data_IF_768324396840
#
_entry.id   IF_768324396840
#
_cell.length_a   1.000
_cell.length_b   1.000
_cell.length_c   1.000
_cell.angle_alpha   90.00
_cell.angle_beta   90.00
_cell.angle_gamma   90.00
#
_symmetry.space_group_name_H-M   'P 1'
#
loop_
_entity.id
_entity.type
_entity.pdbx_description
1 polymer ?
#
# COMPACT_ATOMS: atom_id res chain seq x y z
N UNK A 1 27.58 -2.60 24.03
CA UNK A 1 28.41 -3.79 23.99
C UNK A 1 28.31 -4.08 22.47
N UNK A 2 29.13 -3.34 21.81
CA UNK A 2 29.53 -2.88 20.58
C UNK A 2 30.49 -3.78 19.89
N UNK A 3 30.31 -5.11 19.62
CA UNK A 3 31.39 -5.82 19.22
C UNK A 3 30.69 -6.05 17.71
N UNK A 4 30.99 -5.21 16.89
CA UNK A 4 31.03 -5.32 15.18
C UNK A 4 30.94 -6.27 14.98
N UNK A 5 31.13 -7.63 15.01
CA UNK A 5 31.07 -8.92 14.31
C UNK A 5 30.49 -9.11 13.11
N UNK A 6 31.42 -8.85 11.57
CA UNK A 6 30.73 -9.24 10.71
C UNK A 6 30.21 -10.71 10.61
N UNK A 7 28.99 -10.76 9.99
CA UNK A 7 28.25 -12.08 10.16
C UNK A 7 28.24 -12.29 8.28
N UNK A 8 28.75 -13.76 8.43
CA UNK A 8 28.54 -14.26 6.83
C UNK A 8 26.58 -14.18 6.74
N UNK A 9 26.10 -14.74 5.47
CA UNK A 9 24.79 -14.69 5.53
C UNK A 9 24.86 -16.75 6.33
N UNK A 10 25.31 -17.58 6.23
CA UNK A 10 25.36 -18.89 7.05
C UNK A 10 25.32 -18.91 8.31
N UNK A 11 26.22 -17.27 9.13
CA UNK A 11 25.85 -17.01 10.97
C UNK A 11 24.67 -16.89 11.00
N UNK A 12 24.30 -15.47 9.93
CA UNK A 12 22.91 -15.55 10.27
C UNK A 12 21.78 -16.51 10.41
N UNK A 13 21.97 -16.94 8.92
CA UNK A 13 20.72 -18.71 9.10
C UNK A 13 21.44 -19.43 10.33
N UNK A 14 21.85 -19.29 11.15
CA UNK A 14 22.20 -20.42 12.06
C UNK A 14 21.84 -19.48 13.16
N UNK A 15 21.62 -18.26 13.22
CA UNK A 15 21.08 -17.56 14.50
C UNK A 15 19.59 -17.18 14.41
N UNK A 16 19.01 -17.42 13.02
CA UNK A 16 17.68 -17.68 12.93
C UNK A 16 16.55 -18.40 13.49
N UNK A 17 17.71 -20.04 12.74
CA UNK A 17 17.32 -21.30 12.60
C UNK A 17 17.03 -21.95 14.19
N UNK A 18 15.36 -22.28 13.96
CA UNK A 18 14.87 -23.12 15.23
C UNK A 18 15.38 -24.48 14.62
N UNK A 19 16.01 -24.96 13.93
CA UNK A 19 15.98 -26.47 14.21
C UNK A 19 17.49 -26.86 14.69
N UNK A 20 18.13 -25.75 15.05
CA UNK A 20 19.52 -26.05 15.89
C UNK A 20 19.39 -26.21 17.17
N UNK A 21 19.52 -27.13 17.93
CA UNK A 21 19.56 -27.12 19.32
C UNK A 21 20.56 -26.71 20.14
N UNK A 22 19.87 -25.60 21.16
CA UNK A 22 20.74 -24.80 21.92
C UNK A 22 20.94 -23.41 21.36
N UNK A 23 20.17 -22.98 20.43
CA UNK A 23 20.37 -21.61 19.71
C UNK A 23 19.01 -21.01 19.47
N UNK A 24 17.83 -21.51 19.82
CA UNK A 24 16.47 -21.13 19.99
C UNK A 24 16.81 -19.35 20.21
N UNK A 25 16.44 -18.65 19.55
CA UNK A 25 16.70 -17.43 20.14
C UNK A 25 15.52 -17.37 21.14
N UNK A 26 15.93 -16.77 22.53
CA UNK A 26 14.82 -16.81 23.55
C UNK A 26 14.14 -15.57 23.56
N UNK A 27 14.69 -15.11 22.94
CA UNK A 27 13.45 -14.02 22.61
C UNK A 27 12.57 -14.09 21.53
N UNK A 28 12.76 -15.18 20.32
CA UNK A 28 11.11 -15.28 19.97
C UNK A 28 10.26 -15.75 20.81
N UNK A 29 10.52 -17.24 21.38
CA UNK A 29 10.09 -17.99 22.56
C UNK A 29 9.32 -16.97 23.68
N UNK A 30 9.88 -16.13 23.90
CA UNK A 30 9.07 -14.84 25.00
C UNK A 30 8.11 -13.65 24.95
N UNK A 31 8.00 -13.60 23.60
CA UNK A 31 7.42 -13.09 22.95
C UNK A 31 7.22 -11.28 22.86
N UNK A 32 8.71 -11.08 23.51
CA UNK A 32 9.20 -9.29 24.13
C UNK A 32 9.88 -9.11 22.69
N UNK A 33 9.99 -9.85 21.51
CA UNK A 33 10.53 -9.19 20.14
C UNK A 33 9.40 -8.44 19.42
N UNK A 34 8.96 -7.28 19.39
CA UNK A 34 8.12 -6.26 18.96
C UNK A 34 8.81 -5.84 17.49
N UNK A 35 10.14 -5.95 16.79
CA UNK A 35 10.78 -5.04 15.74
C UNK A 35 11.72 -6.22 15.78
N UNK A 36 11.83 -6.28 14.48
CA UNK A 36 13.18 -6.87 13.36
C UNK A 36 13.31 -6.10 12.40
N UNK A 37 15.10 -5.51 12.44
CA UNK A 37 15.69 -4.78 11.63
C UNK A 37 16.74 -5.80 11.18
N UNK A 38 16.30 -6.13 9.57
CA UNK A 38 17.64 -6.83 9.06
C UNK A 38 18.48 -5.64 8.30
N UNK A 39 19.45 -4.74 8.31
CA UNK A 39 19.95 -4.04 7.95
C UNK A 39 21.75 -4.43 7.10
N UNK A 40 21.56 -4.20 6.13
CA UNK A 40 22.93 -4.71 5.26
C UNK A 40 23.41 -3.76 4.91
N UNK A 41 24.70 -3.60 5.10
CA UNK A 41 25.81 -2.49 4.82
C UNK A 41 26.77 -3.15 4.08
N UNK A 42 26.85 -2.28 2.98
CA UNK A 42 27.78 -2.86 1.56
C UNK A 42 29.04 -2.33 1.83
N UNK A 43 29.82 -2.62 2.91
CA UNK A 43 31.07 -2.13 3.50
C UNK A 43 32.53 -3.01 2.31
N UNK A 44 31.95 -2.87 1.26
CA UNK A 44 33.21 -3.44 0.55
C UNK A 44 34.08 -2.55 0.03
N UNK A 45 35.13 -2.27 1.04
CA UNK A 45 36.69 -1.52 0.38
C UNK A 45 37.01 -1.64 -1.41
N UNK A 46 37.06 -2.98 -1.62
CA UNK A 46 37.57 -3.92 -2.63
C UNK A 46 36.06 -4.56 -2.79
N UNK A 47 36.05 -4.26 -4.45
CA UNK A 47 34.83 -5.42 -4.89
C UNK A 47 35.13 -6.83 -4.94
N UNK A 48 35.53 -7.88 -4.05
CA UNK A 48 35.31 -9.07 -3.88
C UNK A 48 34.19 -9.80 -4.32
N UNK A 49 33.96 -9.91 -5.69
CA UNK A 49 33.26 -10.96 -6.51
C UNK A 49 32.53 -12.44 -5.84
N UNK A 50 33.43 -12.71 -4.57
CA UNK A 50 33.54 -13.71 -4.20
C UNK A 50 32.05 -14.18 -3.28
N UNK A 51 31.76 -14.10 -2.57
CA UNK A 51 30.32 -13.59 -2.25
C UNK A 51 29.30 -14.06 -3.21
N UNK A 52 29.36 -13.22 -4.06
CA UNK A 52 28.34 -13.49 -5.42
C UNK A 52 28.84 -15.08 -6.07
N UNK A 53 29.71 -15.20 -6.51
CA UNK A 53 31.02 -16.29 -6.85
C UNK A 53 30.04 -17.80 -5.78
N UNK A 54 30.14 -17.55 -4.57
CA UNK A 54 29.71 -18.41 -4.36
C UNK A 54 27.93 -18.93 -3.88
N UNK A 55 27.39 -17.39 -4.24
CA UNK A 55 26.13 -17.68 -4.32
C UNK A 55 25.26 -17.87 -2.75
N UNK A 56 26.34 -17.04 -2.03
CA UNK A 56 26.04 -16.57 -0.70
C UNK A 56 25.33 -15.52 -0.56
N UNK A 57 23.88 -15.95 -1.10
CA UNK A 57 22.74 -14.55 -0.28
C UNK A 57 22.02 -14.40 1.04
N UNK A 58 21.51 -13.54 1.20
CA UNK A 58 20.56 -13.58 2.39
C UNK A 58 19.04 -13.85 2.55
N UNK A 59 18.65 -14.43 1.42
CA UNK A 59 17.70 -15.43 1.27
C UNK A 59 17.22 -16.45 2.05
N UNK A 60 18.49 -17.71 2.98
CA UNK A 60 18.30 -18.13 3.84
C UNK A 60 17.65 -17.78 4.80
N UNK A 61 17.92 -16.73 5.25
CA UNK A 61 18.17 -15.79 6.22
C UNK A 61 15.91 -15.86 6.93
N UNK A 62 15.45 -15.23 5.43
CA UNK A 62 14.37 -14.93 5.64
C UNK A 62 13.19 -16.19 5.45
N UNK A 63 13.90 -17.38 5.46
CA UNK A 63 13.68 -18.55 5.04
C UNK A 63 13.49 -19.32 6.23
N UNK A 64 14.47 -19.21 7.04
CA UNK A 64 14.69 -19.62 8.29
C UNK A 64 13.59 -18.67 9.64
N UNK A 65 13.34 -17.43 9.47
CA UNK A 65 12.48 -16.66 9.73
C UNK A 65 10.91 -17.06 9.53
N UNK A 66 10.48 -17.58 8.31
CA UNK A 66 9.27 -18.16 7.76
C UNK A 66 8.64 -19.22 8.95
N UNK A 67 10.20 -20.04 9.74
CA UNK A 67 9.70 -20.97 9.55
C UNK A 67 9.27 -21.07 11.31
N UNK A 68 9.25 -19.54 12.02
CA UNK A 68 9.23 -19.28 12.90
C UNK A 68 7.47 -19.62 13.80
N UNK A 69 7.30 -20.41 14.88
CA UNK A 69 5.93 -20.59 15.48
C UNK A 69 5.59 -19.77 15.45
N UNK A 70 4.17 -19.61 15.26
CA UNK A 70 3.03 -18.20 16.07
C UNK A 70 3.17 -17.95 17.46
N UNK A 71 3.04 -16.54 17.40
CA UNK A 71 3.59 -15.91 18.83
C UNK A 71 2.40 -16.58 19.74
N UNK A 72 2.69 -17.18 21.22
CA UNK A 72 2.22 -17.73 22.30
C UNK A 72 1.11 -17.06 22.52
N UNK A 73 0.70 -15.52 22.58
CA UNK A 73 0.30 -14.86 23.45
C UNK A 73 -0.27 -13.72 22.42
N UNK A 74 -1.26 -13.51 21.87
CA UNK A 74 -2.41 -12.40 21.11
C UNK A 74 -1.07 -11.39 20.98
N UNK A 75 -1.18 -10.57 22.27
CA UNK A 75 -0.13 -9.34 22.76
C UNK A 75 1.52 -9.38 22.43
N UNK A 76 1.70 -10.73 22.14
CA UNK A 76 3.11 -11.04 21.44
C UNK A 76 3.56 -10.69 19.84
N UNK A 77 4.55 -10.92 19.97
CA UNK A 77 5.47 -11.26 18.14
C UNK A 77 5.27 -9.84 17.63
N UNK A 78 6.52 -9.91 16.52
CA UNK A 78 6.73 -8.20 15.36
C UNK A 78 5.85 -7.67 15.21
N UNK A 79 5.56 -6.54 15.33
CA UNK A 79 4.76 -5.54 15.09
C UNK A 79 5.36 -4.68 13.74
N UNK A 80 6.30 -4.97 13.56
CA UNK A 80 7.22 -3.69 12.88
C UNK A 80 8.49 -5.12 12.12
N UNK A 81 8.72 -5.16 10.88
CA UNK A 81 9.63 -5.75 10.00
C UNK A 81 10.34 -4.64 9.57
N UNK A 82 11.49 -4.60 9.32
CA UNK A 82 12.74 -3.98 8.59
C UNK A 82 13.75 -4.38 8.04
N UNK A 83 13.70 -4.26 6.37
CA UNK A 83 14.63 -4.48 5.58
C UNK A 83 15.05 -3.77 4.73
N UNK A 84 16.44 -3.37 5.80
CA UNK A 84 16.96 -1.73 4.63
C UNK A 84 18.28 -2.34 4.10
N UNK A 85 18.94 -1.88 2.80
CA UNK A 85 19.77 -2.06 2.57
C UNK A 85 20.99 -0.77 1.90
N UNK A 86 21.78 -0.16 2.64
CA UNK A 86 22.41 0.98 2.71
C UNK A 86 22.80 1.16 1.29
N UNK A 87 22.50 2.55 0.79
CA UNK A 87 23.42 2.54 -0.70
C UNK A 87 24.39 3.05 -0.53
N UNK A 88 25.40 1.97 -1.26
CA UNK A 88 26.66 1.88 -1.30
C UNK A 88 27.54 3.20 -2.41
N UNK A 89 27.88 4.40 -1.90
CA UNK A 89 28.02 5.54 -2.36
C UNK A 89 29.04 5.70 -2.99
N UNK A 90 29.69 4.57 -3.85
CA UNK A 90 30.80 4.95 -4.80
C UNK A 90 30.08 4.53 -5.81
N UNK A 91 29.83 5.24 -7.26
CA UNK A 91 29.20 4.87 -8.06
C UNK A 91 30.00 4.54 -9.27
N UNK A 92 31.34 3.90 -8.98
CA UNK A 92 32.34 3.15 -9.77
C UNK A 92 31.97 1.52 -9.76
N UNK A 93 31.30 1.30 -8.51
CA UNK A 93 30.59 -0.45 -8.30
C UNK A 93 28.93 0.09 -8.43
N UNK A 94 29.12 -1.37 -8.93
CA UNK A 94 27.90 -2.34 -8.82
C UNK A 94 26.99 -2.30 -7.23
N UNK A 95 25.60 -1.58 -6.71
CA UNK A 95 25.17 -2.24 -5.65
C UNK A 95 25.37 -4.04 -5.59
N UNK A 96 25.93 -4.43 -4.48
CA UNK A 96 25.78 -5.74 -4.33
C UNK A 96 24.10 -6.30 -3.97
N UNK A 97 24.21 -7.40 -4.73
CA UNK A 97 23.11 -7.95 -4.86
C UNK A 97 22.72 -8.80 -3.23
N UNK A 98 22.06 -8.70 -2.60
CA UNK A 98 22.00 -9.35 -1.35
C UNK A 98 20.63 -9.93 -1.08
N UNK A 99 19.54 -10.24 -1.98
CA UNK A 99 19.07 -11.25 -1.99
C UNK A 99 18.44 -11.49 -3.32
N UNK A 100 18.69 -12.66 -3.77
CA UNK A 100 18.23 -13.26 -5.31
C UNK A 100 16.80 -13.14 -5.46
N UNK A 101 16.05 -14.36 -4.17
CA UNK A 101 15.12 -14.58 -4.43
C UNK A 101 13.88 -14.28 -3.05
N UNK A 102 14.25 -12.44 -3.01
CA UNK A 102 13.42 -11.22 -2.54
C UNK A 102 11.54 -12.05 -2.88
N UNK A 103 11.63 -11.49 -4.29
CA UNK A 103 10.30 -12.03 -4.67
C UNK A 103 9.16 -13.03 -4.07
N UNK A 104 9.67 -14.52 -3.86
CA UNK A 104 9.17 -15.79 -3.60
C UNK A 104 9.75 -15.58 -2.20
N UNK A 105 10.34 -14.94 -1.03
CA UNK A 105 10.86 -15.40 -0.05
C UNK A 105 10.00 -14.77 0.69
N UNK A 106 10.12 -13.28 0.53
CA UNK A 106 9.12 -11.73 1.49
C UNK A 106 8.23 -12.66 1.25
N UNK A 107 7.20 -12.40 0.26
CA UNK A 107 5.71 -12.81 0.75
C UNK A 107 5.32 -14.47 1.46
N UNK A 108 6.21 -15.14 1.55
CA UNK A 108 6.34 -16.36 2.60
C UNK A 108 6.53 -15.99 3.47
N UNK A 109 7.40 -14.84 4.00
CA UNK A 109 7.62 -14.26 5.14
C UNK A 109 6.51 -14.00 5.83
N UNK A 110 5.80 -12.82 4.74
CA UNK A 110 4.41 -12.27 5.50
C UNK A 110 3.63 -12.86 5.79
N UNK A 111 3.42 -14.41 4.99
CA UNK A 111 2.28 -15.54 5.37
C UNK A 111 2.86 -16.75 6.39
N UNK A 112 3.93 -16.21 6.84
CA UNK A 112 4.30 -16.96 8.62
C UNK A 112 3.39 -16.93 9.33
N UNK A 113 3.41 -17.93 10.29
CA UNK A 113 2.28 -18.21 11.43
C UNK A 113 2.90 -16.67 12.43
N UNK A 114 4.13 -16.55 12.58
CA UNK A 114 4.78 -15.45 13.00
C UNK A 114 4.50 -14.12 13.05
N UNK A 115 4.26 -13.87 11.50
CA UNK A 115 3.62 -12.55 11.35
C UNK A 115 2.45 -11.82 11.04
N UNK A 116 2.15 -13.11 10.48
CA UNK A 116 0.47 -13.22 9.88
C UNK A 116 -0.59 -12.04 10.89
N UNK A 117 -0.26 -12.60 11.96
CA UNK A 117 -1.64 -11.77 12.65
C UNK A 117 -0.57 -10.45 13.89
N UNK A 118 0.43 -10.77 13.72
CA UNK A 118 1.13 -9.54 14.59
C UNK A 118 1.55 -8.18 13.51
N UNK A 119 2.03 -8.41 12.71
CA UNK A 119 2.73 -7.44 11.86
C UNK A 119 1.79 -6.42 11.48
N UNK A 120 2.67 -5.01 11.34
CA UNK A 120 1.81 -4.04 11.37
C UNK A 120 2.58 -3.13 10.52
N UNK A 121 3.57 -2.81 10.81
CA UNK A 121 4.38 -2.15 9.61
C UNK A 121 5.70 -2.71 9.07
N UNK A 122 5.42 -2.34 7.93
CA UNK A 122 6.81 -3.14 6.86
C UNK A 122 7.64 -2.04 6.79
N UNK A 123 8.78 -1.83 6.28
CA UNK A 123 9.66 -1.21 5.57
C UNK A 123 10.78 -1.99 4.89
N UNK A 124 10.98 -1.53 3.62
CA UNK A 124 11.46 -2.34 2.70
C UNK A 124 12.32 -1.32 1.78
N UNK A 125 13.76 -1.15 2.26
CA UNK A 125 14.33 -0.04 1.90
C UNK A 125 15.41 -0.61 0.84
N UNK A 126 15.33 -0.97 -0.62
CA UNK A 126 16.44 -2.01 -1.44
C UNK A 126 16.54 -1.18 -2.75
N UNK A 127 17.79 -0.10 -2.68
CA UNK A 127 17.77 0.83 -3.57
C UNK A 127 17.45 0.32 -5.33
N UNK A 128 18.04 -0.67 -5.73
CA UNK A 128 17.74 -1.00 -6.89
C UNK A 128 16.10 -1.97 -7.54
N UNK A 129 15.33 -2.08 -6.17
CA UNK A 129 14.20 -2.62 -6.62
C UNK A 129 13.17 -1.55 -6.77
N UNK A 130 12.27 -2.21 -7.68
CA UNK A 130 11.40 -1.05 -8.83
C UNK A 130 9.88 -0.99 -7.41
N UNK A 131 8.93 -0.04 -7.80
CA UNK A 131 7.86 -0.25 -6.90
C UNK A 131 7.05 -1.37 -7.44
N UNK A 132 7.46 -1.68 -8.28
CA UNK A 132 6.40 -3.12 -9.46
C UNK A 132 6.77 -4.10 -8.90
N UNK A 133 8.01 -4.45 -9.09
CA UNK A 133 8.60 -5.97 -8.06
C UNK A 133 7.97 -5.99 -6.32
N UNK A 134 8.02 -4.58 -5.55
CA UNK A 134 7.37 -4.46 -4.50
C UNK A 134 5.95 -4.16 -4.20
N UNK A 135 5.42 -4.14 -5.19
CA UNK A 135 3.99 -3.80 -5.49
C UNK A 135 3.62 -5.51 -5.63
N UNK A 136 4.12 -6.19 -6.54
CA UNK A 136 4.12 -7.71 -6.32
C UNK A 136 4.13 -8.63 -5.08
N UNK A 137 5.32 -8.17 -4.69
CA UNK A 137 5.49 -9.10 -3.25
C UNK A 137 4.44 -8.46 -2.51
N UNK A 138 4.48 -7.60 -1.95
CA UNK A 138 2.94 -7.20 -1.40
C UNK A 138 1.61 -7.31 -2.18
N UNK A 139 1.58 -7.65 -2.98
CA UNK A 139 0.06 -8.10 -3.86
C UNK A 139 -0.08 -9.27 -3.42
N UNK A 140 1.05 -10.17 -3.76
CA UNK A 140 1.67 -11.79 -3.44
C UNK A 140 0.75 -12.17 -2.01
N UNK A 141 1.22 -11.51 -0.90
CA UNK A 141 1.34 -11.64 0.80
C UNK A 141 -0.08 -10.93 1.20
N UNK A 142 -1.23 -11.11 -0.09
CA UNK A 142 -2.34 -10.71 0.30
C UNK A 142 -3.31 -10.66 1.37
N UNK A 143 -3.19 -12.20 2.15
CA UNK A 143 -4.28 -12.58 2.52
C UNK A 143 -4.44 -12.54 3.94
N UNK A 144 -3.02 -12.43 4.93
CA UNK A 144 -2.84 -12.84 6.06
C UNK A 144 -2.07 -11.17 6.70
N UNK A 145 -1.58 -10.47 5.71
CA UNK A 145 -1.12 -9.25 7.13
C UNK A 145 -1.85 -7.86 7.53
N UNK A 146 -2.18 -7.46 8.38
CA UNK A 146 -2.82 -6.21 8.67
C UNK A 146 -1.77 -5.40 8.60
N UNK A 147 -0.87 -4.78 7.77
CA UNK A 147 -0.57 -3.86 7.83
C UNK A 147 -1.34 -2.48 7.80
N UNK A 148 -0.53 -1.32 8.48
CA UNK A 148 -1.24 -0.02 8.62
C UNK A 148 -0.01 0.86 8.48
N UNK A 149 1.30 0.35 7.96
CA UNK A 149 2.15 0.99 7.53
C UNK A 149 3.08 0.25 6.87
N UNK A 150 3.76 1.21 5.37
CA UNK A 150 4.12 0.67 4.54
C UNK A 150 4.92 1.13 4.08
N UNK A 151 6.21 0.93 4.20
CA UNK A 151 7.46 2.02 3.89
C UNK A 151 8.50 1.68 2.81
N UNK A 152 8.35 2.32 1.31
CA UNK A 152 8.87 1.73 0.04
C UNK A 152 9.66 3.01 -0.03
N UNK A 153 10.46 3.70 0.59
CA UNK A 153 11.29 4.67 0.10
C UNK A 153 12.72 3.83 -0.62
N UNK A 154 13.18 4.94 -1.15
CA UNK A 154 13.97 4.45 -2.66
C UNK A 154 13.52 3.52 -3.33
N UNK A 155 12.31 2.86 -3.53
CA UNK A 155 11.60 1.95 -4.69
C UNK A 155 12.06 2.74 -6.42
N UNK A 156 12.56 1.98 -7.22
CA UNK A 156 12.68 3.25 -8.20
C UNK A 156 11.10 2.61 -9.05
N UNK A 157 10.99 3.94 -8.79
CA UNK A 157 9.59 4.45 -9.76
C UNK A 157 9.30 3.95 -11.29
N UNK A 158 8.84 3.75 -11.78
CA UNK A 158 8.62 3.55 -13.83
C UNK A 158 8.17 4.96 -13.84
N UNK A 159 9.20 5.30 -15.27
CA UNK A 159 9.01 6.80 -15.64
C UNK A 159 7.84 6.71 -16.35
N UNK A 160 6.73 5.90 -16.41
CA UNK A 160 5.56 5.82 -16.62
C UNK A 160 4.49 5.97 -15.56
N UNK A 161 3.86 7.54 -15.22
CA UNK A 161 2.98 7.99 -14.52
C UNK A 161 1.96 6.75 -14.02
N UNK A 162 0.91 6.05 -15.04
CA UNK A 162 0.24 5.67 -15.28
C UNK A 162 0.12 3.86 -15.03
N UNK A 163 1.43 3.48 -15.08
CA UNK A 163 2.29 2.24 -13.98
C UNK A 163 2.62 2.27 -12.86
N UNK A 164 2.84 3.67 -12.09
CA UNK A 164 3.51 3.96 -10.74
C UNK A 164 1.80 3.74 -10.01
N UNK A 165 0.66 4.92 -10.89
CA UNK A 165 -0.53 4.61 -10.14
C UNK A 165 -1.26 3.36 -9.87
N UNK A 166 -0.92 2.40 -10.92
CA UNK A 166 -1.50 0.84 -10.94
C UNK A 166 -0.55 0.28 -9.65
N UNK A 167 0.24 0.17 -9.47
CA UNK A 167 1.50 -0.62 -8.91
C UNK A 167 0.81 0.19 -7.18
N UNK A 168 0.35 1.72 -7.07
CA UNK A 168 0.33 1.92 -5.85
C UNK A 168 -1.26 1.64 -5.75
N UNK A 169 -2.33 1.72 -6.47
CA UNK A 169 -3.69 0.99 -6.47
C UNK A 169 -3.39 -0.45 -6.32
N UNK A 170 -2.31 -0.85 -6.38
CA UNK A 170 -2.03 -2.43 -6.16
C UNK A 170 -2.43 -2.52 -4.57
N UNK A 171 -1.30 -1.70 -4.18
CA UNK A 171 -0.82 -1.98 -2.53
C UNK A 171 -2.22 -1.63 -2.09
N UNK A 172 -2.86 -0.58 -1.92
CA UNK A 172 -3.79 0.48 -1.36
C UNK A 172 -4.67 -1.35 -1.44
N UNK A 173 -5.14 -1.55 -2.77
CA UNK A 173 -6.01 -2.00 -2.72
C UNK A 173 -5.86 -3.87 -1.99
N UNK A 174 -4.64 -3.95 -2.08
CA UNK A 174 -4.04 -5.46 -1.17
C UNK A 174 -4.09 -5.42 0.26
N UNK A 175 -4.18 -4.39 0.92
CA UNK A 175 -4.39 -3.79 2.12
C UNK A 175 -4.73 -3.04 2.50
N UNK A 176 -6.50 -3.20 3.00
CA UNK A 176 -7.29 -2.36 2.90
C UNK A 176 -7.11 -1.75 4.73
N UNK A 177 -5.98 -2.16 5.23
CA UNK A 177 -6.34 -1.49 7.40
C UNK A 177 -4.61 -0.35 6.68
N UNK A 178 -4.50 -0.64 5.60
CA UNK A 178 -2.87 0.55 4.92
C UNK A 178 -3.48 1.87 5.09
N UNK A 179 -2.65 2.75 6.76
CA UNK A 179 -2.96 3.51 6.92
C UNK A 179 -1.86 4.39 6.83
N UNK A 180 -0.57 4.15 6.23
CA UNK A 180 0.71 5.30 6.30
C UNK A 180 1.60 4.58 5.01
N UNK A 181 1.58 5.32 3.91
CA UNK A 181 2.45 5.04 3.14
C UNK A 181 3.67 5.78 2.78
N UNK A 182 4.61 5.35 3.18
CA UNK A 182 6.06 6.07 2.41
C UNK A 182 7.03 6.07 1.29
N UNK A 183 7.11 6.72 0.38
CA UNK A 183 7.67 6.54 -0.86
C UNK A 183 8.80 7.84 -0.71
N UNK A 184 9.69 7.74 0.33
CA UNK A 184 10.73 8.66 -0.01
C UNK A 184 11.85 8.68 -0.91
N UNK A 185 12.26 9.60 -1.92
CA UNK A 185 13.39 9.09 -2.87
C UNK A 185 12.66 8.11 -3.50
N UNK A 186 11.92 8.07 -4.12
CA UNK A 186 11.24 7.26 -5.22
C UNK A 186 11.40 7.42 -6.63
N UNK A 187 12.66 7.49 -6.87
CA UNK A 187 12.71 7.85 -9.02
C UNK A 187 14.36 8.56 -8.53
N UNK A 188 14.98 8.43 -9.85
CA UNK A 188 16.37 8.82 -10.53
C UNK A 188 16.28 10.42 -9.78
N UNK A 189 15.75 10.76 -9.42
CA UNK A 189 16.40 12.53 -8.83
C UNK A 189 15.21 12.80 -7.17
N UNK A 190 14.81 11.13 -6.76
CA UNK A 190 14.02 11.13 -5.47
C UNK A 190 12.40 12.08 -6.20
N UNK A 191 12.62 12.38 -7.02
CA UNK A 191 10.85 12.20 -7.98
C UNK A 191 10.11 11.13 -7.89
N UNK A 192 9.06 10.65 -7.52
CA UNK A 192 8.09 9.73 -7.95
C UNK A 192 7.68 10.70 -9.10
N UNK A 193 8.36 9.82 -10.64
CA UNK A 193 8.09 10.35 -11.60
C UNK A 193 6.66 10.64 -11.99
N UNK A 194 6.22 11.58 -11.62
CA UNK A 194 4.70 12.34 -11.87
C UNK A 194 5.05 12.92 -13.07
N UNK A 195 4.29 12.40 -14.45
CA UNK A 195 3.89 13.05 -16.03
C UNK A 195 5.08 13.73 -16.35
N UNK A 196 5.32 13.61 -17.50
CA UNK A 196 6.13 14.84 -18.54
C UNK A 196 4.65 15.16 -18.88
N UNK A 197 4.39 16.13 -18.72
CA UNK A 197 2.57 16.56 -19.53
C UNK A 197 3.56 17.00 -21.18
N UNK A 198 4.04 16.40 -21.79
CA UNK A 198 3.98 16.20 -23.62
C UNK A 198 3.29 15.80 -23.86
N UNK A 199 2.12 15.95 -23.78
CA UNK A 199 0.89 15.32 -24.79
C UNK A 199 -0.15 15.40 -24.28
N UNK A 200 -1.56 16.71 -24.85
CA UNK A 200 -3.09 16.66 -24.30
C UNK A 200 -3.83 14.92 -24.06
N UNK A 201 -3.30 14.60 -22.89
CA UNK A 201 -4.04 13.43 -22.28
C UNK A 201 -5.14 14.05 -20.84
N UNK A 202 -6.27 14.39 -21.24
CA UNK A 202 -7.09 14.71 -20.56
C UNK A 202 -7.48 16.58 -20.38
N UNK A 203 -8.41 16.27 -21.18
CA UNK A 203 -8.87 17.87 -21.20
C UNK A 203 -9.57 18.63 -20.15
N UNK A 204 -8.24 19.07 -18.95
CA UNK A 204 -8.30 20.04 -18.18
C UNK A 204 -8.56 20.78 -17.98
N UNK A 205 -9.74 21.76 -19.01
CA UNK A 205 -9.77 23.06 -19.26
C UNK A 205 -8.91 24.07 -17.95
N UNK A 206 -8.38 24.74 -18.61
CA UNK A 206 -7.39 25.64 -17.86
C UNK A 206 -8.05 26.95 -16.91
N UNK A 207 -9.61 26.68 -17.53
CA UNK A 207 -10.64 28.11 -17.06
C UNK A 207 -10.81 28.16 -15.91
N UNK A 208 -10.40 27.77 -15.00
CA UNK A 208 -10.04 27.51 -13.58
C UNK A 208 -8.85 28.06 -12.52
N UNK A 209 -8.03 28.80 -12.76
CA UNK A 209 -7.21 29.34 -12.22
C UNK A 209 -7.39 29.93 -11.77
N UNK A 210 -7.64 30.42 -10.41
CA UNK A 210 -8.05 31.86 -9.71
C UNK A 210 -6.96 32.79 -10.33
N UNK A 211 -7.50 33.98 -9.84
CA UNK A 211 -6.79 35.11 -10.10
C UNK A 211 -5.58 35.37 -8.92
N UNK A 212 -5.90 34.83 -7.94
CA UNK A 212 -5.02 34.26 -6.99
C UNK A 212 -3.24 33.62 -7.45
N UNK A 213 -3.31 32.94 -8.78
CA UNK A 213 -2.46 31.94 -9.16
C UNK A 213 -1.90 32.40 -10.08
N UNK A 214 -2.50 33.91 -10.73
CA UNK A 214 -1.66 34.16 -12.13
C UNK A 214 -0.45 34.43 -11.67
N UNK A 215 0.00 34.56 -10.43
CA UNK A 215 1.52 35.07 -10.41
C UNK A 215 2.47 33.94 -10.01
N UNK A 216 1.96 32.77 -9.92
CA UNK A 216 2.91 31.48 -10.01
C UNK A 216 3.48 30.69 -11.56
N UNK A 217 4.38 30.79 -11.29
CA UNK A 217 5.40 30.18 -12.57
C UNK A 217 4.44 28.43 -12.98
N UNK A 218 4.53 28.94 -14.32
CA UNK A 218 3.73 27.32 -14.96
C UNK A 218 3.90 26.04 -14.42
N UNK A 219 5.02 25.80 -14.49
CA UNK A 219 6.04 24.75 -13.51
C UNK A 219 5.45 24.06 -12.31
N UNK A 220 5.34 25.35 -11.75
CA UNK A 220 4.80 24.66 -10.10
C UNK A 220 2.81 24.25 -10.22
N UNK A 221 2.51 25.04 -11.07
CA UNK A 221 0.91 24.73 -11.32
C UNK A 221 0.68 23.14 -11.94
N UNK A 222 1.37 22.98 -13.03
CA UNK A 222 1.83 21.27 -13.80
C UNK A 222 2.08 20.65 -12.85
N UNK A 223 3.34 20.90 -11.58
CA UNK A 223 4.09 20.27 -10.59
C UNK A 223 3.11 19.79 -9.35
N UNK A 224 1.92 20.64 -8.77
CA UNK A 224 0.72 20.43 -8.26
C UNK A 224 -0.18 19.98 -8.61
N UNK A 225 -0.46 19.82 -9.83
CA UNK A 225 -1.94 19.13 -10.24
C UNK A 225 -1.20 17.99 -10.66
N UNK A 226 0.16 17.39 -10.40
CA UNK A 226 0.42 16.07 -10.90
C UNK A 226 -0.52 15.34 -9.29
N UNK A 227 0.32 16.04 -8.25
CA UNK A 227 -0.37 15.37 -7.00
C UNK A 227 -1.74 15.09 -6.76
N UNK A 228 -2.67 16.44 -7.49
CA UNK A 228 -3.89 15.92 -7.64
C UNK A 228 -4.29 14.62 -8.17
N UNK A 229 -3.62 14.20 -9.40
CA UNK A 229 -3.96 12.65 -9.99
C UNK A 229 -3.59 11.52 -9.63
N UNK A 230 -2.80 11.93 -8.21
CA UNK A 230 -2.07 11.05 -7.15
C UNK A 230 -3.03 10.91 -6.69
N UNK A 231 -3.65 11.88 -5.84
CA UNK A 231 -4.28 11.90 -4.75
C UNK A 231 -5.85 11.57 -5.46
N UNK A 232 -6.37 11.69 -6.42
CA UNK A 232 -7.49 11.19 -7.24
C UNK A 232 -7.27 9.75 -7.69
N UNK A 233 -6.03 9.33 -7.96
CA UNK A 233 -6.29 7.83 -8.48
C UNK A 233 -5.86 7.16 -7.07
N UNK A 234 -5.42 7.32 -6.12
CA UNK A 234 -5.31 6.48 -4.99
C UNK A 234 -6.86 6.13 -4.12
N UNK A 235 -7.51 7.33 -3.98
CA UNK A 235 -8.91 7.54 -3.47
C UNK A 235 -9.67 6.75 -4.34
N UNK A 236 -9.33 6.50 -5.61
CA UNK A 236 -10.33 5.81 -6.67
C UNK A 236 -9.88 4.06 -6.92
N UNK A 237 -9.04 4.14 -6.25
CA UNK A 237 -8.03 2.24 -6.22
C UNK A 237 -8.77 1.31 -6.09
N UNK A 238 -9.84 1.46 -5.38
CA UNK A 238 -10.66 0.02 -4.82
C UNK A 238 -11.98 -0.15 -5.80
N UNK A 239 -12.07 0.77 -7.23
CA UNK A 239 -13.13 0.68 -7.73
C UNK A 239 -12.50 0.21 -8.95
N UNK A 240 -11.29 0.18 -9.55
CA UNK A 240 -10.60 -0.57 -10.49
C UNK A 240 -11.02 -1.97 -10.04
N UNK A 241 -10.10 -2.30 -8.88
CA UNK A 241 -10.46 -3.76 -8.38
C UNK A 241 -11.56 -4.52 -7.77
N UNK A 242 -12.68 -3.83 -7.57
CA UNK A 242 -13.87 -4.22 -7.49
C UNK A 242 -14.39 -4.33 -9.04
N UNK A 243 -14.32 -3.92 -9.69
CA UNK A 243 -14.46 -3.95 -11.11
C UNK A 243 -14.06 -5.45 -11.97
N UNK A 244 -12.74 -4.91 -11.70
CA UNK A 244 -11.82 -6.52 -12.19
C UNK A 244 -12.34 -7.87 -11.89
N UNK A 245 -12.70 -7.73 -10.16
CA UNK A 245 -12.94 -9.10 -9.73
C UNK A 245 -14.49 -9.34 -9.93
N UNK A 246 -15.21 -8.23 -9.86
CA UNK A 246 -16.91 -8.64 -10.67
C UNK A 246 -16.03 -9.31 -11.63
N UNK A 247 -15.49 -9.18 -12.66
CA UNK A 247 -15.20 -9.72 -14.25
C UNK A 247 -15.22 -10.83 -13.90
N UNK A 248 -13.91 -11.38 -13.24
CA UNK A 248 -13.75 -12.77 -12.58
C UNK A 248 -14.62 -13.62 -11.95
N UNK A 249 -15.38 -12.87 -10.87
CA UNK A 249 -16.52 -13.62 -10.84
C UNK A 249 -17.45 -14.06 -11.83
N UNK A 250 -18.10 -12.98 -12.43
CA UNK A 250 -18.53 -13.43 -13.55
C UNK A 250 -17.86 -14.42 -14.35
N UNK A 251 -17.24 -14.40 -14.89
CA UNK A 251 -16.29 -15.22 -15.97
C UNK A 251 -16.47 -16.76 -15.26
N UNK A 252 -15.78 -16.71 -13.98
CA UNK A 252 -16.31 -18.00 -13.09
C UNK A 252 -17.35 -18.79 -13.50
N UNK A 253 -17.96 -18.01 -12.88
CA UNK A 253 -19.65 -18.35 -13.00
C UNK A 253 -20.46 -18.70 -14.56
N UNK A 254 -19.50 -18.08 -15.76
CA UNK A 254 -19.73 -18.85 -17.16
C UNK A 254 -19.00 -20.39 -17.08
N UNK A 255 -18.33 -20.42 -16.20
CA UNK A 255 -17.25 -21.44 -17.05
C UNK A 255 -18.25 -22.77 -16.08
N UNK A 256 -18.53 -22.87 -15.28
CA UNK A 256 -19.37 -24.09 -14.65
C UNK A 256 -20.31 -24.30 -15.15
N UNK A 257 -20.64 -25.20 -15.42
CA UNK A 257 -21.75 -25.72 -16.34
C UNK A 257 -23.02 -25.95 -15.74
N UNK A 258 -23.46 -25.42 -14.28
CA UNK A 258 -24.39 -25.54 -13.90
C UNK A 258 -25.33 -24.52 -14.48
N UNK A 259 -26.97 -25.10 -14.68
CA UNK A 259 -27.58 -23.94 -14.96
C UNK A 259 -28.37 -22.64 -13.75
N UNK A 260 -26.92 -22.76 -12.82
CA UNK A 260 -27.66 -21.69 -12.07
C UNK A 260 -27.86 -20.48 -12.63
N UNK A 261 -28.97 -20.16 -12.51
CA UNK A 261 -29.35 -18.70 -13.39
C UNK A 261 -28.83 -17.35 -13.16
N UNK A 262 -28.87 -16.60 -14.04
CA UNK A 262 -27.65 -15.31 -14.01
C UNK A 262 -27.07 -14.39 -12.87
N UNK A 263 -26.22 -15.24 -12.00
CA UNK A 263 -26.06 -14.41 -10.48
C UNK A 263 -25.29 -13.23 -10.72
N UNK A 264 -26.32 -12.06 -10.68
CA UNK A 264 -25.53 -10.95 -11.01
C UNK A 264 -24.88 -10.40 -9.46
N UNK A 265 -23.99 -11.07 -9.56
CA UNK A 265 -22.58 -10.78 -8.64
C UNK A 265 -22.02 -9.23 -8.80
N UNK A 266 -22.37 -8.27 -7.77
CA UNK A 266 -22.01 -7.04 -7.73
C UNK A 266 -21.14 -6.64 -6.22
N UNK A 267 -19.68 -5.86 -7.02
CA UNK A 267 -18.79 -5.90 -5.51
C UNK A 267 -18.46 -4.45 -5.32
N UNK A 268 -19.08 -4.08 -4.14
CA UNK A 268 -19.05 -2.59 -3.52
C UNK A 268 -17.86 -2.42 -3.65
N UNK A 269 -16.58 -1.31 -3.97
CA UNK A 269 -15.60 -1.01 -3.70
C UNK A 269 -15.35 -0.30 -2.31
N UNK A 270 -14.19 -0.44 -1.47
CA UNK A 270 -14.03 -0.16 -0.28
C UNK A 270 -13.87 1.26 -0.38
N UNK A 271 -14.00 1.94 0.68
CA UNK A 271 -13.92 3.34 1.49
C UNK A 271 -12.17 3.00 1.42
N UNK A 272 -11.43 4.38 0.84
CA UNK A 272 -9.61 4.03 1.18
C UNK A 272 -9.65 4.69 2.36
N UNK A 273 -8.38 3.65 3.45
CA UNK A 273 -7.92 3.87 4.74
C UNK A 273 -7.08 4.88 4.90
N UNK A 274 -6.16 4.97 3.99
CA UNK A 274 -4.90 5.89 3.86
C UNK A 274 -5.42 7.15 4.48
N UNK A 275 -4.39 7.38 5.72
CA UNK A 275 -4.59 8.39 5.99
C UNK A 275 -3.49 9.34 6.31
N UNK A 276 -2.44 9.07 5.81
CA UNK A 276 -1.18 9.88 5.22
C UNK A 276 -0.38 9.08 3.94
N UNK A 277 0.14 10.07 3.20
CA UNK A 277 1.37 9.55 2.53
C UNK A 277 2.50 10.75 2.61
N UNK A 278 3.88 10.24 2.36
CA UNK A 278 5.12 10.77 2.46
C UNK A 278 5.81 10.47 1.44
N UNK A 279 6.64 11.14 1.09
CA UNK A 279 7.22 11.32 -0.35
C UNK A 279 8.35 12.58 -0.13
N UNK A 280 9.53 12.32 -1.00
CA UNK A 280 10.43 13.60 -1.15
C UNK A 280 10.01 14.16 -2.40
N UNK A 281 10.20 15.29 -1.69
CA UNK A 281 9.95 17.21 -2.33
C UNK A 281 11.18 17.61 -3.19
N UNK A 282 11.36 16.90 -4.82
CA UNK A 282 12.65 17.58 -4.92
C UNK A 282 12.31 18.65 -6.37
N UNK A 283 12.44 20.00 -5.79
CA UNK A 283 12.01 20.93 -6.17
C UNK A 283 13.31 21.21 -7.59
N UNK A 284 12.41 21.41 -8.80
CA UNK A 284 13.89 21.61 -10.04
C UNK A 284 14.93 22.95 -9.98
N UNK A 285 16.04 23.07 -9.43
CA UNK A 285 16.57 24.14 -9.54
C UNK A 285 16.47 24.88 -10.78
N UNK A 286 16.08 24.51 -12.05
CA UNK A 286 15.71 25.79 -13.28
C UNK A 286 14.55 26.86 -13.12
N UNK A 287 14.19 25.95 -12.02
CA UNK A 287 12.36 27.17 -11.68
C UNK A 287 12.60 28.19 -10.82
N UNK A 288 14.01 28.59 -10.32
CA UNK A 288 14.62 28.87 -9.12
C UNK A 288 15.88 30.55 -9.58
N UNK A 289 15.86 30.67 -10.58
CA UNK A 289 17.12 31.48 -11.49
C UNK A 289 16.32 32.90 -11.83
N UNK A 290 16.95 34.31 -11.15
CA UNK A 290 18.20 33.56 -10.23
C UNK A 290 18.16 33.28 -9.07
N UNK A 291 19.32 32.30 -8.21
CA UNK A 291 19.09 31.54 -6.48
C UNK A 291 18.44 33.18 -5.91
N UNK A 292 17.58 32.86 -5.50
CA UNK A 292 16.61 33.94 -4.46
C UNK A 292 17.58 33.73 -3.51
N UNK A 293 17.56 34.92 -2.55
CA UNK A 293 17.73 34.96 -1.13
C UNK A 293 17.31 33.80 -0.60
N UNK A 294 18.15 33.37 1.36
CA UNK A 294 17.40 32.19 1.67
C UNK A 294 15.72 32.75 2.57
N UNK A 295 15.71 33.83 2.60
CA UNK A 295 14.24 34.42 2.88
C UNK A 295 13.43 34.64 2.01
N UNK A 296 13.82 34.67 0.47
CA UNK A 296 12.81 34.87 -0.69
C UNK A 296 12.23 33.18 -1.51
N UNK A 297 13.82 32.55 -0.65
CA UNK A 297 13.35 30.82 -0.87
C UNK A 297 12.25 29.97 0.48
N UNK A 298 12.32 30.93 1.33
CA UNK A 298 11.20 30.15 2.20
C UNK A 298 9.83 30.56 1.71
N UNK A 299 9.81 31.65 1.50
CA UNK A 299 8.36 32.24 1.22
C UNK A 299 7.74 31.37 -0.36
N UNK A 300 8.48 31.28 -1.36
CA UNK A 300 8.18 30.30 -2.91
C UNK A 300 8.25 28.94 -2.22
N UNK A 301 8.84 28.17 -1.59
CA UNK A 301 8.61 27.20 -1.31
C UNK A 301 7.34 26.95 -0.24
N UNK A 302 7.04 27.77 0.53
CA UNK A 302 5.58 27.87 1.60
C UNK A 302 4.67 28.06 0.18
N UNK A 303 4.68 29.04 -0.56
CA UNK A 303 3.57 28.78 -1.28
C UNK A 303 3.64 27.61 -2.64
N UNK A 304 5.02 27.38 -2.84
CA UNK A 304 4.69 25.91 -3.62
C UNK A 304 3.75 24.49 -2.86
N UNK A 305 4.59 24.66 -1.62
CA UNK A 305 3.94 23.58 -0.33
C UNK A 305 2.45 23.73 -0.08
N UNK A 306 1.48 24.88 -0.42
CA UNK A 306 0.93 25.00 -0.07
C UNK A 306 -0.28 24.66 -1.27
N UNK A 307 0.11 25.13 -2.09
CA UNK A 307 -0.41 24.94 -3.41
C UNK A 307 -0.44 23.55 -3.99
N UNK A 308 0.54 22.49 -3.25
CA UNK A 308 1.09 20.60 -3.62
C UNK A 308 -0.61 20.57 -2.47
N UNK A 309 -0.66 20.84 -1.66
CA UNK A 309 -1.68 20.43 -0.26
C UNK A 309 -2.35 20.61 -0.73
N UNK A 310 -2.77 21.90 -1.13
CA UNK A 310 -4.74 21.93 -2.13
C UNK A 310 -5.12 21.60 -2.91
N UNK A 311 -4.24 21.39 -4.25
CA UNK A 311 -4.37 20.62 -5.28
C UNK A 311 -4.13 18.99 -4.51
N UNK A 312 -3.45 18.01 -3.83
CA UNK A 312 -3.97 17.36 -3.37
C UNK A 312 -5.00 16.97 -2.52
N UNK A 313 -5.28 17.96 -1.92
CA UNK A 313 -6.63 18.00 -1.13
C UNK A 313 -7.94 18.11 -1.94
N UNK A 314 -7.79 19.04 -3.25
CA UNK A 314 -9.12 18.57 -4.27
C UNK A 314 -8.96 17.59 -5.40
N UNK A 315 -7.62 16.72 -5.64
CA UNK A 315 -7.59 15.34 -5.92
C UNK A 315 -8.41 14.09 -5.11
N UNK A 316 -7.74 14.88 -3.78
CA UNK A 316 -8.50 13.74 -3.06
C UNK A 316 -10.08 13.71 -2.90
N UNK A 317 -10.62 14.76 -2.88
CA UNK A 317 -12.10 14.95 -2.39
C UNK A 317 -12.31 14.57 -3.55
N UNK A 318 -12.01 14.89 -4.89
CA UNK A 318 -12.33 14.70 -6.18
C UNK A 318 -12.89 13.23 -6.74
N UNK A 319 -11.66 12.07 -5.89
CA UNK A 319 -11.73 10.95 -5.93
C UNK A 319 -12.90 10.48 -5.14
N UNK A 320 -12.71 10.76 -3.91
CA UNK A 320 -14.55 10.58 -3.12
C UNK A 320 -15.69 10.52 -3.72
N UNK A 321 -15.48 11.92 -4.27
CA UNK A 321 -16.48 12.04 -4.97
C UNK A 321 -17.48 10.92 -6.11
N UNK A 322 -15.73 10.49 -6.66
CA UNK A 322 -16.57 9.21 -7.99
C UNK A 322 -16.49 8.12 -7.07
N UNK A 323 -15.76 7.85 -6.58
CA UNK A 323 -16.03 6.35 -5.27
C UNK A 323 -17.83 6.47 -5.17
N UNK A 324 -18.07 7.93 -4.38
CA UNK A 324 -19.57 7.58 -4.15
C UNK A 324 -20.57 7.77 -5.17
N UNK A 325 -19.89 8.16 -6.30
CA UNK A 325 -21.13 8.45 -7.71
C UNK A 325 -20.83 6.29 -7.89
N UNK A 326 -19.50 5.69 -7.53
CA UNK A 326 -19.37 4.42 -8.13
C UNK A 326 -20.00 3.51 -7.01
N UNK A 327 -20.19 3.71 -5.80
CA UNK A 327 -20.73 2.74 -5.23
C UNK A 327 -22.44 3.16 -4.81
N UNK A 328 -22.80 4.29 -5.21
CA UNK A 328 -24.67 4.87 -5.59
C UNK A 328 -24.90 3.46 -6.77
N UNK A 329 -24.55 4.15 -8.29
CA UNK A 329 -24.89 3.20 -9.06
C UNK A 329 -25.28 1.92 -9.29
N UNK A 330 -23.77 0.98 -8.07
CA UNK A 330 -23.54 -0.24 -7.81
C UNK A 330 -25.18 -0.72 -7.42
N UNK A 331 -25.21 0.41 -6.19
CA UNK A 331 -27.02 -0.17 -5.26
C UNK A 331 -27.60 0.34 -6.15
N UNK A 332 -28.08 1.48 -6.89
CA UNK A 332 -29.11 1.84 -7.97
C UNK A 332 -29.48 0.77 -8.24
N UNK A 333 -28.32 0.05 -9.45
CA UNK A 333 -28.64 -1.63 -10.30
C UNK A 333 -29.23 -2.39 -9.29
N UNK A 334 -28.57 -3.21 -8.40
CA UNK A 334 -29.36 -3.55 -7.38
C UNK A 334 -30.71 -3.47 -7.01
N UNK A 335 -31.48 -2.48 -6.27
CA UNK A 335 -32.40 -2.00 -6.67
C UNK A 335 -33.17 -2.07 -7.19
N UNK A 336 -32.96 -1.99 -8.44
CA UNK A 336 -33.74 -2.26 -9.87
C UNK A 336 -34.18 -3.40 -10.28
N UNK A 337 -33.16 -4.47 -9.80
CA UNK A 337 -32.75 -5.90 -10.16
C UNK A 337 -33.79 -6.42 -9.14
N UNK A 338 -33.49 -6.29 -7.65
CA UNK A 338 -34.26 -6.44 -6.61
C UNK A 338 -35.90 -6.67 -6.98
N UNK A 339 -36.08 -5.25 -7.25
CA UNK A 339 -37.30 -5.19 -7.10
C UNK A 339 -38.13 -5.64 -8.90
N UNK A 340 -37.19 -5.81 -9.61
CA UNK A 340 -37.30 -6.88 -10.72
C UNK A 340 -37.62 -8.22 -10.75
N UNK A 341 -36.48 -8.86 -9.50
CA UNK A 341 -36.95 -10.41 -8.64
C UNK A 341 -37.98 -10.53 -7.92
N UNK A 342 -38.24 -9.73 -7.00
CA UNK A 342 -39.74 -9.69 -6.46
C UNK A 342 -41.21 -9.70 -7.42
N UNK A 343 -40.79 -8.87 -8.37
CA UNK A 343 -42.27 -8.62 -9.95
C UNK A 343 -42.38 -10.16 -10.48
N UNK A 344 -41.42 -10.99 -10.75
CA UNK A 344 -41.11 -11.86 -11.03
C UNK A 344 -41.32 -13.05 -10.33
N UNK A 345 -41.27 -13.21 -8.84
CA UNK A 345 -41.46 -14.31 -8.18
C UNK A 345 -43.22 -13.79 -7.35
N UNK A 346 -43.94 -12.71 -7.53
CA UNK A 346 -44.93 -12.60 -6.76
C UNK A 346 -45.91 -13.05 -7.77
N UNK A 347 -46.00 -13.49 -8.58
CA UNK A 347 -47.19 -14.29 -9.75
C UNK A 347 -46.89 -15.80 -9.32
N UNK A 348 -46.37 -16.25 -8.06
CA UNK A 348 -45.92 -17.69 -8.16
C UNK A 348 -45.73 -18.08 -6.59
N UNK A 349 -47.05 -17.78 -6.03
CA UNK A 349 -46.99 -17.25 -4.24
C UNK A 349 -47.21 -18.73 -3.33
N UNK A 350 -46.57 -19.98 -4.33
CA UNK A 350 -46.96 -21.33 -3.69
C UNK A 350 -45.99 -22.42 -3.52
N UNK A 351 -44.71 -21.95 -3.91
CA UNK A 351 -43.29 -22.71 -3.89
C UNK A 351 -42.11 -22.27 -2.80
N UNK A 352 -41.86 -22.60 -1.72
CA UNK A 352 -40.95 -21.73 -0.62
C UNK A 352 -39.70 -22.30 -1.09
N UNK A 353 -39.03 -22.23 -2.41
CA UNK A 353 -37.39 -22.40 -2.89
C UNK A 353 -37.14 -21.27 -2.85
N UNK A 354 -37.07 -19.97 -2.10
CA UNK A 354 -36.33 -18.75 -2.62
C UNK A 354 -35.32 -18.60 -3.06
N UNK A 355 -34.56 -18.24 -4.37
CA UNK A 355 -33.55 -17.87 -5.25
C UNK A 355 -33.04 -16.39 -5.02
N UNK A 356 -33.15 -16.13 -3.50
CA UNK A 356 -33.06 -14.84 -3.67
C UNK A 356 -31.49 -14.12 -4.15
N UNK A 357 -31.64 -12.69 -4.80
CA UNK A 357 -30.98 -11.86 -5.08
C UNK A 357 -29.13 -11.46 -3.88
N UNK A 358 -28.09 -12.49 -4.01
CA UNK A 358 -27.63 -11.57 -2.67
C UNK A 358 -26.56 -10.58 -3.33
N UNK A 359 -26.10 -10.10 -2.63
CA UNK A 359 -25.08 -8.95 -2.46
C UNK A 359 -24.06 -9.33 -1.71
N UNK A 360 -22.56 -9.55 -2.51
CA UNK A 360 -21.30 -9.33 -1.93
C UNK A 360 -20.92 -8.09 -1.02
N UNK A 361 -20.70 -7.89 -0.21
CA UNK A 361 -19.75 -7.22 0.43
C UNK A 361 -18.15 -7.56 0.86
N UNK A 362 -16.93 -7.26 1.23
CA UNK A 362 -15.71 -7.23 1.51
C UNK A 362 -15.85 -7.14 2.89
N UNK A 363 -15.86 -8.48 3.63
CA UNK A 363 -15.82 -8.88 4.88
C UNK A 363 -14.28 -7.94 4.97
N UNK A 364 -14.20 -6.76 5.96
CA UNK A 364 -13.29 -6.47 6.49
C UNK A 364 -13.06 -6.86 7.93
N UNK A 365 -11.52 -7.81 7.41
CA UNK A 365 -11.44 -8.82 8.21
C UNK A 365 -11.17 -8.43 10.08
N UNK A 366 -12.02 -7.78 10.54
CA UNK A 366 -11.97 -7.35 11.65
C UNK A 366 -13.11 -8.19 12.90
N UNK A 367 -13.69 -9.13 12.48
CA UNK A 367 -14.44 -10.41 12.98
C UNK A 367 -13.72 -11.45 13.49
N UNK A 368 -13.63 -11.60 14.68
CA UNK A 368 -12.82 -12.64 15.18
C UNK A 368 -12.54 -14.03 14.92
N UNK A 369 -11.62 -14.43 14.11
CA UNK A 369 -11.66 -16.00 13.60
C UNK A 369 -12.53 -16.87 14.52
N UNK A 370 -12.26 -16.85 15.77
CA UNK A 370 -13.13 -17.81 16.57
C UNK A 370 -14.45 -18.37 16.51
N UNK A 371 -15.29 -17.13 15.65
CA UNK A 371 -16.48 -17.95 15.07
C UNK A 371 -16.51 -18.67 13.96
N UNK A 372 -15.29 -18.79 12.83
CA UNK A 372 -15.23 -19.35 12.01
C UNK A 372 -14.89 -20.70 11.97
N UNK A 373 -14.13 -21.11 12.94
CA UNK A 373 -13.63 -22.35 13.60
C UNK A 373 -14.52 -23.45 14.18
N UNK A 374 -15.81 -23.27 14.27
CA UNK A 374 -17.01 -24.33 14.31
C UNK A 374 -17.83 -24.04 13.07
N UNK A 375 -17.43 -23.82 11.75
CA UNK A 375 -17.74 -24.56 10.66
C UNK A 375 -17.29 -25.74 10.69
N UNK A 376 -17.97 -27.13 10.55
CA UNK A 376 -17.72 -28.28 10.02
C UNK A 376 -17.27 -28.65 8.79
N UNK A 377 -16.13 -29.04 8.21
CA UNK A 377 -14.94 -28.68 7.13
C UNK A 377 -15.77 -29.72 6.11
N UNK A 378 -16.99 -29.56 5.50
CA UNK A 378 -18.04 -30.31 4.27
C UNK A 378 -16.72 -30.04 3.20
N UNK A 379 -16.92 -30.83 2.34
CA UNK A 379 -15.41 -30.78 0.94
C UNK A 379 -16.35 -30.19 -0.36
N UNK A 380 -17.18 -28.74 0.33
CA UNK A 380 -17.95 -28.62 -0.80
C UNK A 380 -17.68 -26.69 -0.37
N UNK A 381 -17.03 -26.03 0.48
CA UNK A 381 -17.03 -24.91 0.98
C UNK A 381 -16.77 -24.31 -0.66
N UNK A 382 -17.30 -23.38 -1.01
CA UNK A 382 -16.59 -22.34 -2.47
C UNK A 382 -15.89 -21.65 -1.60
N UNK A 383 -14.27 -21.46 -2.01
CA UNK A 383 -13.18 -20.64 -1.30
C UNK A 383 -13.34 -19.04 -1.25
N UNK A 384 -14.70 -18.84 -2.26
CA UNK A 384 -14.84 -17.16 -2.19
C UNK A 384 -16.10 -16.71 -0.86
N UNK A 385 -16.77 -17.92 -0.19
CA UNK A 385 -17.40 -17.83 0.77
C UNK A 385 -17.08 -16.68 2.49
N UNK A 386 -15.96 -17.25 2.28
CA UNK A 386 -15.29 -16.93 3.62
C UNK A 386 -14.29 -15.48 3.01
N UNK A 387 -14.52 -14.72 1.60
CA UNK A 387 -13.53 -13.56 1.57
C UNK A 387 -14.72 -12.55 1.40
N UNK A 388 -16.12 -12.80 1.43
CA UNK A 388 -17.47 -12.03 1.01
C UNK A 388 -18.03 -11.74 1.84
N UNK A 389 -18.80 -10.71 2.57
CA UNK A 389 -20.04 -11.06 3.55
C UNK A 389 -20.95 -10.75 2.70
N UNK A 390 -21.56 -11.49 2.92
CA UNK A 390 -22.84 -11.56 2.43
C UNK A 390 -23.84 -10.30 3.32
N UNK A 391 -24.13 -9.38 2.69
CA UNK A 391 -25.04 -8.55 3.76
C UNK A 391 -26.34 -8.50 3.06
N UNK A 392 -27.68 -9.13 4.18
CA UNK A 392 -28.49 -9.06 3.91
C UNK A 392 -29.34 -7.66 3.57
N UNK A 393 -30.49 -7.37 3.00
CA UNK A 393 -31.18 -5.86 2.76
C UNK A 393 -31.49 -5.13 3.91
N UNK A 394 -31.95 -5.47 5.06
CA UNK A 394 -31.78 -4.88 6.27
C UNK A 394 -30.75 -3.85 6.86
N UNK A 395 -29.33 -5.06 6.86
CA UNK A 395 -28.07 -4.68 7.37
C UNK A 395 -27.58 -3.57 6.48
N UNK A 396 -27.67 -3.17 5.01
CA UNK A 396 -27.47 -2.64 4.49
C UNK A 396 -27.84 -1.51 4.37
N UNK A 397 -29.74 -1.33 5.03
CA UNK A 397 -30.23 -0.28 5.08
C UNK A 397 -30.65 0.97 6.12
N UNK A 398 -29.16 -0.08 7.26
CA UNK A 398 -28.99 0.57 8.50
C UNK A 398 -27.49 1.27 8.19
N UNK A 399 -27.15 1.11 7.06
CA UNK A 399 -25.80 2.26 6.55
C UNK A 399 -26.08 3.45 5.58
N UNK A 400 -27.69 2.98 4.98
CA UNK A 400 -28.34 4.16 4.22
C UNK A 400 -29.03 5.05 4.73
N UNK A 401 -29.17 5.29 6.11
CA UNK A 401 -29.71 6.18 7.00
C UNK A 401 -29.51 7.52 7.27
N UNK A 402 -30.02 8.63 6.07
CA UNK A 402 -29.57 10.04 5.59
C UNK A 402 -28.53 10.69 7.19
N UNK A 403 -28.77 9.78 7.96
CA UNK A 403 -28.26 10.53 9.77
C UNK A 403 -27.44 9.48 10.07
N UNK A 404 -26.71 8.84 8.96
CA UNK A 404 -25.27 7.80 8.77
C UNK A 404 -24.27 9.31 8.19
N UNK A 405 -24.04 9.79 9.37
CA UNK A 405 -22.89 10.72 8.99
C UNK A 405 -21.96 10.27 8.89
N UNK A 406 -21.78 9.93 7.28
CA UNK A 406 -20.08 9.19 7.41
C UNK A 406 -19.11 10.01 8.14
N UNK A 407 -18.38 9.64 9.32
CA UNK A 407 -17.06 10.14 9.29
C UNK A 407 -16.29 11.15 8.55
N UNK A 408 -16.68 12.27 8.43
CA UNK A 408 -16.33 12.81 7.23
C UNK A 408 -14.75 12.37 6.78
N UNK A 409 -14.46 11.44 5.71
CA UNK A 409 -13.36 11.23 5.73
C UNK A 409 -12.35 12.24 5.35
N UNK A 410 -11.74 12.03 6.25
CA UNK A 410 -10.57 13.34 6.88
C UNK A 410 -9.60 13.20 4.83
N UNK A 411 -9.47 14.41 4.57
CA UNK A 411 -7.82 14.31 3.42
C UNK A 411 -7.00 13.45 3.96
N UNK A 412 -5.70 12.55 3.56
CA UNK A 412 -4.85 12.06 4.02
C UNK A 412 -3.69 12.96 4.08
N UNK A 413 -2.80 13.26 4.93
CA UNK A 413 -1.88 14.60 5.67
C UNK A 413 -1.05 14.36 4.52
N UNK A 414 -0.74 14.96 3.46
CA UNK A 414 0.91 14.74 2.56
C UNK A 414 1.51 15.19 3.50
N UNK A 415 2.34 13.95 3.27
CA UNK A 415 4.35 14.76 3.92
C UNK A 415 5.21 14.59 2.82
N UNK A 416 5.61 16.17 2.64
CA UNK A 416 6.84 16.13 1.63
C UNK A 416 8.03 16.31 2.85
N UNK A 417 9.05 14.97 2.62
CA UNK A 417 10.32 15.33 3.28
C UNK A 417 11.08 16.34 2.28
N UNK A 418 11.68 17.33 2.70
CA UNK A 418 13.18 17.50 2.07
C UNK A 418 13.83 16.43 1.48
N UNK A 419 14.64 16.66 0.67
CA UNK A 419 16.02 15.90 0.41
C UNK A 419 16.87 15.80 1.46
N UNK A 420 17.19 14.98 1.97
CA UNK A 420 18.94 15.29 2.56
C UNK A 420 19.91 15.39 1.84
N UNK A 421 20.40 16.25 1.41
CA UNK A 421 21.67 16.32 0.75
C UNK A 421 22.77 15.90 1.83
N UNK A 422 23.18 14.63 1.46
CA UNK A 422 24.12 13.97 2.38
C UNK A 422 25.40 14.57 2.14
N UNK A 423 25.72 15.32 1.44
CA UNK A 423 26.72 16.02 0.92
C UNK A 423 27.45 17.26 2.03
N UNK A 424 26.04 17.85 2.11
CA UNK A 424 25.90 19.18 3.00
C UNK A 424 25.09 19.42 3.66
N UNK A 425 26.05 18.84 4.98
CA UNK A 425 25.33 19.19 6.89
C UNK A 425 24.74 20.14 7.02
N UNK A 426 25.00 21.38 6.45
CA UNK A 426 24.67 22.57 7.00
C UNK A 426 23.80 23.54 6.43
N UNK A 427 22.80 23.31 5.58
CA UNK A 427 21.77 23.73 5.18
C UNK A 427 20.18 22.98 5.12
N UNK A 428 19.98 22.09 6.14
CA UNK A 428 18.84 21.42 6.10
C UNK A 428 17.15 22.42 6.33
N UNK A 429 16.79 22.44 5.22
CA UNK A 429 15.51 22.89 5.71
C UNK A 429 14.42 21.83 5.72
N UNK A 430 15.03 21.51 6.95
CA UNK A 430 13.33 20.94 7.62
C UNK A 430 12.39 20.70 7.42
N UNK A 431 11.69 20.45 6.74
CA UNK A 431 10.00 20.72 6.30
C UNK A 431 9.75 20.33 7.85
N UNK A 432 8.65 21.04 8.47
CA UNK A 432 8.27 20.81 9.44
C UNK A 432 7.44 19.36 9.19
N UNK A 433 6.98 18.65 9.93
CA UNK A 433 6.41 17.37 9.98
C UNK A 433 4.80 17.63 10.28
N UNK A 434 4.00 17.16 9.73
CA UNK A 434 2.58 16.79 10.46
C UNK A 434 2.49 16.22 11.89
N UNK A 435 2.34 16.30 13.26
CA UNK A 435 2.60 15.12 14.09
C UNK A 435 1.31 13.31 13.78
N UNK A 436 0.78 14.05 12.48
CA UNK A 436 -0.19 12.92 11.98
C UNK A 436 0.14 12.20 10.87
N UNK A 437 1.49 12.51 10.74
CA UNK A 437 2.46 12.00 8.78
C UNK A 437 3.06 10.54 9.37
N UNK A 438 3.29 10.34 8.31
CA UNK A 438 3.65 8.62 8.50
C UNK A 438 5.36 8.66 9.06
N UNK A 439 5.65 9.71 8.85
CA UNK A 439 7.45 10.01 9.06
C UNK A 439 7.52 10.24 10.56
N UNK A 440 6.59 10.78 11.34
CA UNK A 440 7.07 10.57 12.65
C UNK A 440 6.06 9.63 13.38
N UNK A 441 4.87 8.60 12.76
CA UNK A 441 4.51 7.55 13.17
C UNK A 441 5.51 6.74 13.37
N UNK A 442 6.06 6.56 12.16
CA UNK A 442 7.19 5.49 11.78
C UNK A 442 8.47 5.65 13.04
N UNK A 443 8.50 6.98 13.59
CA UNK A 443 10.10 7.88 14.19
C UNK A 443 9.21 6.93 15.88
N UNK A 444 7.94 7.02 16.11
CA UNK A 444 7.99 6.35 17.48
C UNK A 444 7.78 4.78 17.30
#
# INVERSE_FOLDING_TARGET
LDERKSFEPEDLEELFSIDKPGRHLICVQNSSLHSLSLRFRPYVQIATYHQFLSGSYFDPILDAVTRWPAPKSTNGGITMLSIVQDPYVNLAFAQPLIFFHLESTLPALLHSPFFHSSLRALRIYLPVKTLASLSRILTLGRTSVNLTTVDLSTAIVSASSTKTMEHLAQILTAHPFLSHLILNECGPNGLIPVLPTHGNVFGIEADVVSAEYATIPNGILAYAAEYRTLALGLATAGVSKARNREKQVQAQTLAGTGTIGESNIRIIPPTPTLRSLCTSLTIPVPVLQPPPSSHTLNAHHALLLKTINDQWTLGWSQGLAQLGKARERIRDRWRVAAKHARARNGAHEDDGNGSGMRVMRFATLSETEEDLSSLDSGPNLNPLESLVEIVDEAELSQWIGPNSAQPALQTPVLCLAGQSDSLNRNDFFCIPHSPRCAHEVARK
#
